data_IF_232157074801
#
_entry.id   IF_232157074801
#
_cell.length_a   1.000
_cell.length_b   1.000
_cell.length_c   1.000
_cell.angle_alpha   90.00
_cell.angle_beta   90.00
_cell.angle_gamma   90.00
#
_symmetry.space_group_name_H-M   'P 1'
#
loop_
_entity.id
_entity.type
_entity.pdbx_description
1 polymer ?
#
# COMPACT_ATOMS: atom_id res chain seq x y z
N UNK A 1 28.28 -5.85 -3.22
CA UNK A 1 26.16 -5.65 -3.11
C UNK A 1 25.87 -7.03 -3.10
N UNK A 2 26.33 -8.40 -3.41
CA UNK A 2 26.22 -9.92 -3.30
C UNK A 2 26.07 -10.04 -1.54
N UNK A 3 27.03 -9.54 -1.01
CA UNK A 3 27.72 -9.44 0.97
C UNK A 3 26.70 -8.55 1.24
N UNK A 4 25.69 -7.74 0.76
CA UNK A 4 25.29 -6.95 1.81
C UNK A 4 24.21 -6.24 1.16
N UNK A 5 23.29 -7.37 0.54
CA UNK A 5 21.60 -6.62 0.03
C UNK A 5 21.30 -5.75 0.21
N UNK A 6 21.12 -4.47 -0.17
CA UNK A 6 19.98 -3.34 0.61
C UNK A 6 19.01 -3.73 0.78
N UNK A 7 18.04 -4.46 -0.15
CA UNK A 7 16.82 -4.65 0.14
C UNK A 7 16.39 -5.96 0.73
N UNK A 8 17.49 -6.58 1.15
CA UNK A 8 17.03 -8.12 2.29
C UNK A 8 15.66 -7.42 3.08
N UNK A 9 14.76 -8.67 3.04
CA UNK A 9 13.81 -8.87 3.46
C UNK A 9 13.84 -9.73 4.92
N UNK A 10 13.74 -9.26 6.04
CA UNK A 10 14.02 -10.50 7.35
C UNK A 10 13.35 -11.47 7.21
N UNK A 11 13.74 -12.75 7.56
CA UNK A 11 13.39 -14.05 7.56
C UNK A 11 12.28 -13.56 9.50
N UNK A 12 11.06 -13.79 9.24
CA UNK A 12 10.11 -13.80 10.31
C UNK A 12 8.59 -14.61 9.81
N UNK A 13 8.15 -15.24 10.96
CA UNK A 13 6.61 -15.18 10.34
C UNK A 13 5.68 -13.80 10.31
N UNK A 14 6.34 -12.75 10.50
CA UNK A 14 5.28 -11.57 10.66
C UNK A 14 4.93 -11.26 9.64
N UNK A 15 3.62 -11.00 8.79
CA UNK A 15 3.45 -9.75 7.70
C UNK A 15 4.07 -8.55 7.79
N UNK A 16 5.02 -8.20 7.13
CA UNK A 16 6.09 -7.23 6.69
C UNK A 16 5.31 -6.51 5.56
N UNK A 17 5.26 -5.25 5.91
CA UNK A 17 5.08 -4.40 4.15
C UNK A 17 5.67 -5.01 3.16
N UNK A 18 6.91 -5.03 2.96
CA UNK A 18 7.41 -5.70 2.29
C UNK A 18 7.41 -7.03 1.47
N UNK A 19 6.93 -7.81 2.33
CA UNK A 19 6.05 -9.29 1.76
C UNK A 19 5.26 -8.71 0.98
N UNK A 20 4.26 -7.77 1.31
CA UNK A 20 2.85 -7.71 0.33
C UNK A 20 3.31 -7.24 -0.68
N UNK A 21 4.12 -6.04 -0.79
CA UNK A 21 4.92 -5.37 -2.16
C UNK A 21 5.41 -6.29 -3.44
N UNK A 22 6.50 -6.91 -2.78
CA UNK A 22 6.88 -8.38 -3.47
C UNK A 22 5.96 -9.52 -3.92
N UNK A 23 4.85 -9.88 -3.55
CA UNK A 23 3.94 -10.86 -3.47
C UNK A 23 3.24 -9.99 -4.53
N UNK A 24 2.90 -8.67 -4.66
CA UNK A 24 1.94 -7.79 -5.54
C UNK A 24 2.76 -7.79 -6.69
N UNK A 25 4.25 -7.60 -6.72
CA UNK A 25 4.77 -7.84 -7.71
C UNK A 25 4.92 -8.76 -8.81
N UNK A 26 5.29 -9.90 -7.58
CA UNK A 26 5.76 -10.91 -8.48
C UNK A 26 3.92 -11.94 -9.37
N UNK A 27 3.08 -11.60 -8.54
CA UNK A 27 1.88 -11.46 -8.58
C UNK A 27 1.27 -11.05 -10.71
N UNK A 28 1.60 -9.75 -10.26
CA UNK A 28 1.67 -9.23 -11.23
C UNK A 28 2.94 -9.00 -12.60
N UNK A 29 4.02 -10.11 -11.98
CA UNK A 29 4.93 -9.58 -12.74
C UNK A 29 5.97 -8.41 -13.49
N UNK A 30 5.48 -7.44 -12.69
CA UNK A 30 5.86 -6.26 -12.58
C UNK A 30 5.28 -5.41 -13.59
N UNK A 31 4.01 -5.87 -14.39
CA UNK A 31 3.73 -5.23 -15.23
C UNK A 31 2.08 -4.18 -15.46
N UNK A 32 1.89 -3.69 -13.96
CA UNK A 32 0.74 -3.39 -13.28
C UNK A 32 0.98 -1.83 -13.26
N UNK A 33 -0.11 -1.03 -13.53
CA UNK A 33 0.71 0.34 -12.83
C UNK A 33 0.04 0.16 -11.49
N UNK A 34 1.24 0.98 -10.98
CA UNK A 34 1.45 1.11 -9.48
C UNK A 34 1.12 3.02 -8.85
N UNK A 35 0.35 2.88 -8.07
CA UNK A 35 0.36 4.17 -7.67
C UNK A 35 0.30 3.80 -6.18
N UNK A 36 1.19 5.20 -5.39
CA UNK A 36 1.61 4.97 -4.16
C UNK A 36 1.26 6.55 -3.21
N UNK A 37 0.49 5.82 -2.61
CA UNK A 37 0.44 7.24 -1.16
C UNK A 37 1.89 7.81 -0.81
N UNK A 38 1.57 8.52 0.39
CA UNK A 38 2.79 8.87 0.82
C UNK A 38 3.25 8.25 2.23
N UNK A 39 4.17 7.56 2.79
CA UNK A 39 4.68 7.16 3.76
C UNK A 39 5.44 5.96 3.96
N UNK A 40 5.97 5.05 4.81
CA UNK A 40 6.69 4.10 4.67
C UNK A 40 6.08 3.05 3.50
N UNK A 41 4.81 2.89 3.06
CA UNK A 41 4.75 2.01 2.07
C UNK A 41 4.82 2.54 0.54
N UNK A 42 5.15 3.32 0.53
CA UNK A 42 5.71 4.87 -0.49
C UNK A 42 7.22 3.83 -0.61
N UNK A 43 7.86 3.70 -0.06
CA UNK A 43 9.30 3.48 0.16
C UNK A 43 9.40 1.79 0.19
N UNK A 44 8.96 1.47 0.47
CA UNK A 44 8.52 -0.13 0.51
C UNK A 44 7.60 -0.58 -0.78
N UNK A 45 7.24 0.36 -1.72
CA UNK A 45 6.97 -0.34 -2.61
C UNK A 45 7.57 0.36 -4.15
N UNK A 46 8.74 1.64 -3.85
CA UNK A 46 9.97 1.96 -4.62
C UNK A 46 11.08 0.88 -4.43
N UNK A 47 11.16 0.35 -3.33
CA UNK A 47 12.19 -0.54 -3.07
C UNK A 47 11.80 -2.29 -3.46
N UNK A 48 11.02 -2.23 -3.56
CA UNK A 48 10.30 -4.11 -3.51
C UNK A 48 10.08 -4.66 -4.75
N UNK A 49 8.90 -3.46 -5.28
CA UNK A 49 8.17 -3.78 -6.63
C UNK A 49 9.12 -3.38 -7.70
N UNK A 50 9.47 -4.69 -8.52
CA UNK A 50 10.14 -4.77 -9.43
C UNK A 50 9.34 -4.47 -10.99
N UNK A 51 9.32 -2.99 -11.13
CA UNK A 51 8.68 -2.57 -12.71
C UNK A 51 9.52 -3.19 -13.98
N UNK A 52 8.64 -3.98 -14.53
CA UNK A 52 8.86 -4.37 -15.97
C UNK A 52 8.98 -3.31 -16.78
N UNK A 53 8.17 -2.05 -16.96
CA UNK A 53 7.72 -1.33 -17.97
C UNK A 53 8.17 0.42 -17.09
N UNK A 54 8.66 1.00 -18.49
CA UNK A 54 8.76 2.68 -18.07
C UNK A 54 7.38 3.47 -17.60
N UNK A 55 7.04 4.18 -17.05
CA UNK A 55 6.48 5.32 -16.75
C UNK A 55 4.84 4.53 -16.04
N UNK A 56 5.23 3.51 -15.38
CA UNK A 56 4.15 2.65 -14.49
C UNK A 56 4.46 2.91 -13.03
N UNK A 57 4.88 3.65 -12.35
CA UNK A 57 4.71 4.03 -11.47
C UNK A 57 4.34 5.82 -10.97
N UNK A 58 3.34 5.89 -10.24
CA UNK A 58 2.61 7.04 -9.84
C UNK A 58 3.15 7.64 -8.49
N UNK A 59 3.49 8.84 -8.01
CA UNK A 59 3.46 9.24 -6.36
C UNK A 59 3.60 10.21 -6.54
N UNK A 60 3.08 11.16 -5.50
CA UNK A 60 3.87 12.56 -5.07
C UNK A 60 4.98 12.76 -4.42
N UNK A 61 5.94 12.25 -5.00
CA UNK A 61 7.42 12.27 -4.84
C UNK A 61 7.73 13.92 -4.62
N UNK A 62 6.96 15.40 -4.68
CA UNK A 62 7.43 16.26 -4.83
C UNK A 62 6.92 16.95 -3.37
N UNK A 63 5.55 16.78 -3.71
CA UNK A 63 4.76 17.80 -2.47
C UNK A 63 4.75 16.71 -1.14
N UNK A 64 4.58 15.13 -1.32
CA UNK A 64 4.18 14.61 -0.19
C UNK A 64 3.20 14.64 0.34
N UNK A 65 1.75 14.21 -0.53
CA UNK A 65 0.41 14.54 -0.45
C UNK A 65 -0.35 13.13 0.11
N UNK A 66 -0.19 12.92 0.66
CA UNK A 66 -0.80 11.64 1.99
C UNK A 66 -2.66 11.85 1.10
N UNK A 67 -2.95 10.33 0.69
CA UNK A 67 -4.59 10.36 0.54
C UNK A 67 -4.52 10.65 -1.37
N UNK A 68 -3.27 10.94 -1.94
CA UNK A 68 -2.99 10.66 -3.74
C UNK A 68 -3.10 9.65 -4.45
N UNK A 69 -3.17 8.62 -3.49
CA UNK A 69 -3.50 7.34 -4.35
C UNK A 69 -4.74 6.95 -4.69
N UNK A 70 -5.48 7.38 -3.93
CA UNK A 70 -7.11 6.68 -4.69
C UNK A 70 -7.78 7.73 -5.74
N UNK A 71 -7.32 8.77 -5.68
CA UNK A 71 -7.67 9.66 -6.90
C UNK A 71 -6.64 9.39 -7.71
N UNK A 72 -5.63 9.36 -8.14
CA UNK A 72 -4.52 8.98 -9.02
C UNK A 72 -4.56 7.49 -9.84
N UNK A 73 -5.15 7.00 -8.67
CA UNK A 73 -5.25 5.47 -9.26
C UNK A 73 -6.77 5.20 -10.35
N UNK A 74 -7.47 6.12 -9.80
CA UNK A 74 -8.90 6.30 -10.84
C UNK A 74 -8.46 7.05 -12.01
N UNK A 75 -7.55 7.93 -11.88
CA UNK A 75 -7.42 8.39 -13.06
C UNK A 75 -6.09 7.45 -13.65
N UNK A 76 -5.42 7.19 -13.53
CA UNK A 76 -4.77 5.83 -14.06
C UNK A 76 -5.74 4.94 -14.34
N UNK A 77 -6.56 4.32 -14.20
CA UNK A 77 -7.66 2.82 -14.60
C UNK A 77 -8.47 3.48 -15.97
N UNK A 78 -8.88 4.77 -15.86
CA UNK A 78 -9.61 5.59 -16.10
C UNK A 78 -8.65 5.48 -17.90
N UNK A 79 -7.67 6.31 -17.60
CA UNK A 79 -6.74 6.77 -18.92
C UNK A 79 -6.50 5.41 -19.62
N UNK A 80 -6.56 3.96 -18.62
CA UNK A 80 -5.38 2.98 -18.94
C UNK A 80 -6.24 1.26 -18.91
N UNK A 81 -7.84 1.76 -19.50
CA UNK A 81 -9.03 0.63 -18.65
C UNK A 81 -8.49 -0.82 -19.04
N UNK A 82 -7.42 -0.96 -20.05
CA UNK A 82 -6.61 -2.41 -20.50
C UNK A 82 -5.87 -2.74 -19.21
N UNK A 83 -5.06 -2.05 -18.70
CA UNK A 83 -4.38 -2.22 -17.59
C UNK A 83 -4.38 -2.74 -16.48
N UNK A 84 -3.87 -3.16 -15.70
CA UNK A 84 -4.25 -3.75 -14.12
C UNK A 84 -3.46 -2.51 -13.02
N UNK A 85 -4.40 -1.91 -12.39
CA UNK A 85 -3.69 -0.36 -11.59
C UNK A 85 -3.70 -1.19 -10.09
N UNK A 86 -2.72 -1.44 -9.36
CA UNK A 86 -2.30 -1.42 -7.94
C UNK A 86 -2.28 -0.04 -7.52
N UNK A 87 -2.64 0.15 -6.17
CA UNK A 87 -2.43 1.22 -4.96
C UNK A 87 -2.14 0.63 -4.36
N UNK A 88 -0.99 1.18 -3.58
CA UNK A 88 -0.39 1.05 -2.06
C UNK A 88 -0.69 2.02 -1.71
N UNK A 89 -1.50 2.10 -0.58
CA UNK A 89 -1.75 3.18 0.77
C UNK A 89 -1.74 2.74 1.84
N UNK A 90 -1.32 4.02 2.71
CA UNK A 90 -1.69 3.74 4.59
C UNK A 90 -2.75 3.88 4.69
N UNK A 91 -2.95 3.30 5.88
CA UNK A 91 -4.31 3.11 7.05
C UNK A 91 -4.36 5.16 7.25
N UNK A 92 -3.38 5.67 7.69
CA UNK A 92 -3.66 7.33 7.23
C UNK A 92 -4.04 7.80 6.24
N UNK A 93 -3.32 7.77 5.08
CA UNK A 93 -3.18 8.13 3.64
C UNK A 93 -4.57 8.29 3.37
N UNK A 94 -5.24 6.58 3.14
CA UNK A 94 -6.50 6.45 2.61
C UNK A 94 -7.99 6.79 3.44
N UNK A 95 -7.76 7.27 4.46
CA UNK A 95 -8.77 8.44 5.43
C UNK A 95 -9.03 9.32 4.81
N UNK A 96 -7.64 9.85 3.93
CA UNK A 96 -8.15 11.66 4.07
C UNK A 96 -8.75 11.38 2.24
N UNK A 97 -8.99 10.36 1.42
CA UNK A 97 -9.53 10.52 -0.10
C UNK A 97 -10.75 9.58 0.37
N UNK A 98 -11.38 8.74 1.35
CA UNK A 98 -12.27 7.35 1.45
C UNK A 98 -13.56 8.19 0.74
N UNK A 99 -13.99 9.44 0.02
CA UNK A 99 -14.90 9.84 -0.39
C UNK A 99 -15.09 9.20 -1.61
N UNK A 100 -14.00 9.23 -2.68
CA UNK A 100 -13.73 8.53 -3.75
C UNK A 100 -13.81 7.05 -3.96
N UNK A 101 -14.47 6.25 -3.32
CA UNK A 101 -14.98 5.15 -3.00
C UNK A 101 -16.40 4.95 -3.93
N UNK A 102 -16.95 6.16 -3.93
CA UNK A 102 -18.61 6.75 -4.09
C UNK A 102 -18.16 6.39 -5.43
N UNK A 103 -17.19 7.13 -6.03
CA UNK A 103 -16.93 7.56 -7.70
C UNK A 103 -16.36 6.18 -8.24
N UNK A 104 -14.85 5.42 -7.63
CA UNK A 104 -15.14 4.14 -7.43
C UNK A 104 -16.10 3.10 -7.66
N UNK A 105 -16.98 3.47 -7.16
CA UNK A 105 -18.00 1.93 -7.01
C UNK A 105 -18.89 2.47 -8.05
N UNK A 106 -19.40 3.50 -8.06
CA UNK A 106 -20.21 4.06 -9.38
C UNK A 106 -20.13 3.53 -10.77
N UNK A 107 -18.64 3.67 -10.82
CA UNK A 107 -18.23 3.47 -12.38
C UNK A 107 -17.58 2.10 -12.06
N UNK A 108 -17.39 1.43 -11.37
CA UNK A 108 -16.92 0.10 -11.37
C UNK A 108 -15.69 -0.20 -12.06
N UNK A 109 -14.41 0.78 -11.64
CA UNK A 109 -13.47 0.89 -11.26
C UNK A 109 -12.53 -0.32 -11.00
N UNK A 110 -11.70 -0.89 -12.03
CA UNK A 110 -11.24 -2.56 -11.32
C UNK A 110 -9.85 -2.18 -10.55
N UNK A 111 -9.53 -1.34 -10.06
CA UNK A 111 -8.54 -0.61 -8.89
C UNK A 111 -8.52 -1.61 -7.85
N UNK A 112 -7.25 -2.02 -8.12
CA UNK A 112 -6.35 -2.82 -6.55
C UNK A 112 -6.22 -2.19 -5.38
N UNK A 113 -6.89 -1.90 -4.42
CA UNK A 113 -6.35 -0.96 -3.10
C UNK A 113 -5.88 -1.64 -2.04
N UNK A 114 -4.47 -1.99 -1.99
CA UNK A 114 -3.63 -2.29 -1.04
C UNK A 114 -3.52 -1.40 0.21
N UNK A 115 -3.86 -1.70 1.30
CA UNK A 115 -3.73 -1.01 2.38
C UNK A 115 -2.60 -1.30 3.26
N UNK A 116 -1.76 -1.06 3.27
CA UNK A 116 -0.60 -1.50 4.06
C UNK A 116 -0.90 -0.66 5.84
N UNK A 117 -1.06 -1.86 6.69
CA UNK A 117 -2.39 -1.42 8.16
C UNK A 117 -1.03 -1.62 9.18
N UNK A 118 -0.70 -0.46 9.72
CA UNK A 118 0.52 -1.00 10.92
C UNK A 118 -0.28 -0.02 12.39
N UNK A 119 -1.84 0.52 12.02
CA UNK A 119 -2.05 1.11 13.13
C UNK A 119 -1.13 2.71 13.97
N UNK A 120 -0.47 2.94 12.56
CA UNK A 120 0.18 4.43 12.68
C UNK A 120 0.83 4.85 11.38
N UNK A 121 0.90 6.54 11.75
CA UNK A 121 1.48 7.11 10.74
C UNK A 121 3.21 6.75 10.34
N UNK A 122 3.59 5.19 10.17
CA UNK A 122 4.88 4.59 10.46
C UNK A 122 6.05 5.20 10.01
N UNK A 123 6.22 6.16 8.95
CA UNK A 123 7.32 7.48 8.81
C UNK A 123 7.32 8.37 9.77
N UNK A 124 6.54 9.17 10.18
CA UNK A 124 7.01 9.62 11.70
C UNK A 124 7.15 8.95 12.70
N UNK A 125 6.71 7.99 13.25
CA UNK A 125 6.74 7.08 14.19
C UNK A 125 8.43 6.54 13.86
N UNK A 126 8.90 6.53 12.49
CA UNK A 126 10.19 5.94 12.57
C UNK A 126 11.21 7.38 12.61
N UNK A 127 10.93 8.53 12.40
CA UNK A 127 11.77 9.82 12.47
C UNK A 127 11.85 10.22 13.85
N UNK A 128 10.47 9.61 14.68
CA UNK A 128 10.59 9.96 16.37
C UNK A 128 11.35 8.85 16.67
N UNK A 129 11.76 7.51 16.49
CA UNK A 129 12.79 6.78 17.03
C UNK A 129 13.92 7.17 16.51
N UNK A 130 13.55 7.31 15.39
CA UNK A 130 15.76 7.60 14.92
C UNK A 130 16.14 8.77 15.39
N UNK A 131 15.40 9.70 15.42
CA UNK A 131 15.80 11.09 15.42
C UNK A 131 15.99 11.92 17.13
N UNK A 132 14.38 11.53 17.30
CA UNK A 132 13.48 12.33 18.45
C UNK A 132 13.38 11.37 19.25
N UNK A 133 14.85 10.71 19.90
CA UNK A 133 15.11 10.10 21.54
C UNK A 133 13.98 9.01 21.79
N UNK A 134 13.28 8.62 20.58
CA UNK A 134 11.72 7.84 20.95
C UNK A 134 10.44 8.42 21.53
N UNK A 135 10.12 9.64 21.34
CA UNK A 135 9.71 10.85 21.60
C UNK A 135 8.44 10.70 21.29
N UNK A 136 7.74 9.76 21.02
CA UNK A 136 6.49 9.32 20.66
C UNK A 136 5.09 10.44 20.84
N UNK A 137 4.78 10.70 19.75
CA UNK A 137 3.48 11.64 19.74
C UNK A 137 2.39 11.77 18.73
N UNK A 138 1.47 11.82 18.55
CA UNK A 138 0.57 11.89 17.81
C UNK A 138 0.91 10.92 16.16
N UNK A 139 1.84 9.50 16.57
CA UNK A 139 1.86 8.89 15.21
C UNK A 139 1.09 7.36 15.38
N UNK A 140 0.19 7.30 16.05
CA UNK A 140 -0.51 6.21 16.60
C UNK A 140 -2.34 6.38 16.45
N UNK A 141 -2.79 5.61 15.82
CA UNK A 141 -4.09 5.42 15.80
C UNK A 141 -4.71 4.52 17.06
N UNK A 142 -6.11 5.11 17.79
CA UNK A 142 -6.10 3.96 18.71
C UNK A 142 -7.51 3.34 18.12
N UNK A 143 -8.06 3.96 16.72
CA UNK A 143 -9.01 2.95 16.69
C UNK A 143 -9.21 3.44 14.87
N UNK A 144 -8.32 2.75 14.27
CA UNK A 144 -8.70 2.74 12.44
C UNK A 144 -10.20 2.37 12.29
N UNK A 145 -10.82 2.68 11.34
CA UNK A 145 -12.14 2.15 10.68
C UNK A 145 -11.86 0.47 10.41
N UNK A 146 -12.67 -0.25 10.12
CA UNK A 146 -12.59 -1.90 9.88
C UNK A 146 -12.65 -1.15 8.12
N UNK A 147 -11.56 -1.37 7.57
CA UNK A 147 -11.50 -1.01 6.27
C UNK A 147 -12.42 -2.12 5.11
N UNK A 148 -12.39 -3.30 5.45
CA UNK A 148 -13.53 -4.38 4.78
C UNK A 148 -14.59 -3.52 5.15
N UNK A 149 -15.19 -3.63 6.44
CA UNK A 149 -16.51 -3.14 6.45
C UNK A 149 -16.93 -1.86 5.66
N UNK A 150 -15.88 -0.98 5.60
CA UNK A 150 -16.06 0.30 5.61
C UNK A 150 -16.13 0.08 3.28
N UNK A 151 -15.31 -0.75 3.01
CA UNK A 151 -15.17 -1.17 1.49
C UNK A 151 -16.81 -2.01 0.94
N UNK A 152 -17.52 -2.50 2.35
CA UNK A 152 -18.63 -3.33 2.10
C UNK A 152 -19.74 -2.24 1.74
N UNK A 153 -19.29 -1.04 2.68
CA UNK A 153 -20.47 0.21 2.90
C UNK A 153 -20.68 0.98 1.47
N UNK A 154 -19.94 0.54 0.75
CA UNK A 154 -19.32 1.51 -0.77
C UNK A 154 -19.77 0.40 -1.41
N UNK A 155 -19.98 -0.81 -1.21
CA UNK A 155 -20.28 -2.09 -2.64
C UNK A 155 -19.33 -2.91 -2.94
N UNK A 156 -17.99 -2.00 -1.93
CA UNK A 156 -16.23 -2.40 -2.95
C UNK A 156 -16.41 -3.97 -2.27
N UNK A 157 -15.68 -4.57 -3.33
CA UNK A 157 -15.34 -5.94 -2.16
C UNK A 157 -13.89 -5.66 -1.11
N UNK A 158 -13.93 -6.33 -0.27
CA UNK A 158 -13.01 -6.20 0.70
C UNK A 158 -12.69 -7.47 0.83
N UNK A 159 -11.30 -7.43 1.24
CA UNK A 159 -10.89 -8.84 1.62
C UNK A 159 -9.64 -8.45 3.18
N UNK A 160 -9.31 -9.30 3.83
CA UNK A 160 -8.81 -8.97 5.30
C UNK A 160 -7.12 -10.06 5.06
N UNK A 161 -6.37 -9.55 5.46
CA UNK A 161 -5.31 -10.36 5.21
C UNK A 161 -4.18 -10.45 6.64
N UNK A 162 -3.87 -11.02 7.27
CA UNK A 162 -3.12 -10.56 8.85
C UNK A 162 -2.40 -12.09 8.30
N UNK A 163 -1.62 -12.73 7.75
CA UNK A 163 -0.52 -13.34 8.10
C UNK A 163 0.08 -13.44 6.59
N UNK A 164 1.42 -14.31 6.67
CA UNK A 164 2.21 -14.51 5.11
C UNK A 164 1.48 -15.70 4.63
N UNK A 165 0.56 -16.30 5.13
CA UNK A 165 0.69 -17.67 3.78
C UNK A 165 -0.87 -17.53 3.31
N UNK A 166 -1.72 -16.26 3.63
CA UNK A 166 -2.55 -15.48 2.90
C UNK A 166 -2.45 -14.71 2.19
N UNK A 167 -1.44 -14.27 1.86
CA UNK A 167 -1.05 -12.99 0.83
C UNK A 167 -1.00 -14.17 -0.66
N UNK A 168 -0.76 -14.80 -1.51
CA UNK A 168 -1.17 -15.55 -2.58
C UNK A 168 -2.37 -15.66 -2.72
N UNK A 169 -2.97 -16.30 -1.95
CA UNK A 169 -4.55 -16.16 -2.21
C UNK A 169 -5.27 -15.00 -2.16
N UNK A 170 -5.68 -13.92 -1.10
CA UNK A 170 -5.63 -13.27 -1.38
C UNK A 170 -5.57 -12.09 -2.80
N UNK A 171 -4.57 -11.95 -3.04
CA UNK A 171 -3.78 -11.17 -4.03
C UNK A 171 -4.44 -11.79 -5.49
N UNK A 172 -4.95 -13.24 -6.10
CA UNK A 172 -5.09 -14.01 -6.91
C UNK A 172 -6.51 -13.94 -6.51
N UNK A 173 -7.37 -14.01 -5.59
CA UNK A 173 -8.41 -13.17 -5.63
C UNK A 173 -9.15 -11.72 -5.82
N UNK A 174 -8.12 -11.00 -5.58
CA UNK A 174 -8.19 -9.52 -5.74
C UNK A 174 -8.39 -9.56 -7.46
N UNK A 175 -7.06 -9.91 -7.67
CA UNK A 175 -7.35 -10.09 -9.46
C UNK A 175 -7.93 -10.75 -10.27
N UNK A 176 -8.76 -12.12 -9.76
CA UNK A 176 -9.67 -12.40 -10.33
C UNK A 176 -11.47 -11.84 -10.27
N UNK A 177 -11.18 -11.04 -9.52
CA UNK A 177 -12.21 -10.12 -9.04
C UNK A 177 -12.77 -8.69 -10.31
N UNK A 178 -13.68 -8.93 -11.47
CA UNK A 178 -13.85 -8.06 -12.06
C UNK A 178 -14.15 -6.20 -11.77
N UNK A 179 -14.08 -6.00 -10.98
CA UNK A 179 -14.65 -4.99 -10.22
C UNK A 179 -13.57 -4.52 -9.12
N UNK A 180 -13.66 -3.26 -8.34
CA UNK A 180 -12.72 -3.23 -7.41
C UNK A 180 -12.38 -3.60 -6.43
N UNK A 181 -11.44 -3.65 -6.06
CA UNK A 181 -11.31 -4.38 -4.47
C UNK A 181 -10.15 -3.75 -3.57
N UNK A 182 -10.89 -3.41 -2.02
CA UNK A 182 -9.98 -3.12 -0.70
C UNK A 182 -9.33 -4.63 -0.10
N UNK A 183 -8.11 -4.56 -0.05
CA UNK A 183 -7.55 -5.32 0.90
C UNK A 183 -6.99 -4.65 1.90
N UNK A 184 -7.23 -5.03 2.94
CA UNK A 184 -6.38 -4.85 4.62
C UNK A 184 -5.48 -5.84 4.84
N UNK A 185 -3.86 -5.48 4.35
CA UNK A 185 -3.13 -5.92 5.19
C UNK A 185 -2.96 -5.38 6.23
N UNK A 186 -3.05 -6.05 7.12
CA UNK A 186 -2.38 -5.74 8.74
C UNK A 186 -1.02 -6.45 8.78
N UNK A 187 0.10 -5.33 8.69
CA UNK A 187 1.60 -5.66 8.39
C UNK A 187 2.00 -5.30 9.99
N UNK A 188 2.99 -6.32 10.44
CA UNK A 188 3.73 -5.65 11.93
C UNK A 188 4.11 -4.27 12.17
N UNK A 189 3.87 -3.99 12.57
CA UNK A 189 3.88 -2.07 13.37
C UNK A 189 5.40 -1.80 13.72
N UNK A 190 5.87 -2.43 13.97
CA UNK A 190 7.65 -2.15 14.32
C UNK A 190 8.17 -1.83 13.68
N UNK A 191 8.04 -2.38 11.79
CA UNK A 191 8.76 -2.38 11.12
C UNK A 191 9.45 -1.12 10.60
N UNK A 192 10.67 -0.86 10.35
CA UNK A 192 10.86 0.27 9.62
C UNK A 192 11.42 0.17 8.19
N UNK A 193 11.41 1.40 7.82
CA UNK A 193 12.43 1.49 6.12
C UNK A 193 13.88 1.01 6.10
N UNK A 194 14.61 0.46 5.67
CA UNK A 194 15.86 0.61 5.39
C UNK A 194 16.73 -0.23 4.38
N UNK A 195 17.63 0.64 3.66
CA UNK A 195 17.87 1.70 3.92
C UNK A 195 17.46 2.68 3.88
N UNK A 196 17.72 3.96 4.89
CA UNK A 196 17.43 5.39 4.37
C UNK A 196 18.34 6.54 4.64
N UNK A 197 19.02 7.04 4.20
CA UNK A 197 19.76 8.19 4.33
C UNK A 197 18.74 9.38 4.45
N UNK A 198 19.44 9.87 5.72
CA UNK A 198 18.94 11.63 6.06
C UNK A 198 19.59 12.58 5.23
N UNK A 199 18.82 13.43 5.07
CA UNK A 199 19.16 14.31 4.07
C UNK A 199 20.28 15.12 4.85
#
# INVERSE_FOLDING_TARGET
KADHPSLRIRETDELLGQHVVKAISDATKGDALVVSGVGQHQMWAAQHYQFKNANSWFSSGGAGTMGYEVPAAMGAQIAHPEKEVWTFAGDGGIQMTLSEFATIAENNLPVKIAILNNDMLGMITQWQDMVFDKNFYANSYTGNPDFVKLADAYGIKGIRVTNQDALEGAILEARAHPGPVVIDFVIYADENVYPMIPS
#
